data_IF_358965201828
#
_entry.id   IF_358965201828
#
_cell.length_a   1.000
_cell.length_b   1.000
_cell.length_c   1.000
_cell.angle_alpha   90.00
_cell.angle_beta   90.00
_cell.angle_gamma   90.00
#
_symmetry.space_group_name_H-M   'P 1'
#
loop_
_entity.id
_entity.type
_entity.pdbx_description
1 polymer ?
#
# COMPACT_ATOMS: atom_id res chain seq x y z
N UNK A 1 -13.61 -8.10 -19.84
CA UNK A 1 -13.65 -8.30 -18.72
C UNK A 1 -13.14 -6.63 -18.18
N UNK A 2 -14.41 -6.40 -17.37
CA UNK A 2 -14.67 -5.54 -16.95
C UNK A 2 -13.43 -5.52 -15.83
N UNK A 3 -12.91 -4.17 -16.02
CA UNK A 3 -11.79 -4.20 -15.22
C UNK A 3 -12.37 -3.39 -13.32
N UNK A 4 -12.19 -3.95 -12.47
CA UNK A 4 -12.61 -3.26 -11.21
C UNK A 4 -11.39 -2.66 -10.94
N UNK A 5 -12.00 -1.46 -10.99
CA UNK A 5 -11.01 0.05 -10.53
C UNK A 5 -11.56 -0.16 -9.10
N UNK A 6 -10.93 0.06 -8.32
CA UNK A 6 -10.94 0.82 -6.62
C UNK A 6 -12.23 1.72 -6.57
N UNK A 7 -13.65 1.52 -6.78
CA UNK A 7 -14.63 2.30 -6.64
C UNK A 7 -14.32 3.44 -6.41
N UNK A 8 -14.44 4.81 -6.64
CA UNK A 8 -14.62 6.14 -5.63
C UNK A 8 -15.20 5.41 -5.14
N UNK A 9 -14.40 5.56 -3.34
CA UNK A 9 -14.42 5.02 -2.26
C UNK A 9 -14.33 6.21 -0.85
N UNK A 10 -15.20 6.38 -0.31
CA UNK A 10 -15.67 7.26 0.55
C UNK A 10 -14.23 7.01 2.03
N UNK A 11 -14.07 6.09 1.93
CA UNK A 11 -12.95 5.01 2.42
C UNK A 11 -11.10 5.10 1.97
N UNK A 12 -10.56 5.08 2.91
CA UNK A 12 -9.25 5.01 2.72
C UNK A 12 -7.79 4.65 3.75
N UNK A 13 -7.11 4.84 3.27
CA UNK A 13 -5.98 5.25 4.41
C UNK A 13 -5.19 6.32 4.40
N UNK A 14 -4.86 7.24 5.27
CA UNK A 14 -4.07 8.48 5.41
C UNK A 14 -3.07 8.26 5.97
N UNK A 15 -1.97 8.44 5.06
CA UNK A 15 -0.58 8.29 5.57
C UNK A 15 0.03 9.78 5.31
N UNK A 16 0.03 10.80 6.51
CA UNK A 16 0.14 12.04 6.54
C UNK A 16 -0.56 12.98 5.75
N UNK A 17 0.12 13.29 4.51
CA UNK A 17 -0.72 14.19 3.59
C UNK A 17 -0.53 13.31 2.48
N UNK A 18 -0.88 12.42 2.72
CA UNK A 18 -1.16 11.16 1.34
C UNK A 18 -2.47 10.24 1.24
N UNK A 19 -3.34 10.45 0.50
CA UNK A 19 -4.44 9.87 1.09
C UNK A 19 -4.36 8.95 0.22
N UNK A 20 -4.69 6.89 0.77
CA UNK A 20 -4.91 5.72 -0.49
C UNK A 20 -5.91 5.79 -0.56
N UNK A 21 -7.11 5.59 -1.65
CA UNK A 21 -8.00 5.15 -1.41
C UNK A 21 -7.94 3.65 -1.24
N UNK A 22 -9.46 2.74 -1.00
CA UNK A 22 -9.20 1.55 -0.80
C UNK A 22 -8.98 1.03 -2.13
N UNK A 23 -8.29 -0.47 -1.80
CA UNK A 23 -8.18 -1.07 -2.98
C UNK A 23 -6.41 -0.75 -3.92
N UNK A 24 -5.77 0.74 -2.96
CA UNK A 24 -4.34 0.85 -3.46
C UNK A 24 -3.70 -0.19 -2.92
N UNK A 25 -2.59 -0.51 -3.89
CA UNK A 25 -1.42 -1.67 -3.83
C UNK A 25 -0.33 -1.18 -3.21
N UNK A 26 0.51 -1.56 -2.04
CA UNK A 26 1.54 -1.37 -1.91
C UNK A 26 2.74 -1.71 -2.28
N UNK A 27 3.75 -1.93 -2.04
CA UNK A 27 5.18 -2.76 -2.28
C UNK A 27 6.15 -2.52 -1.64
N UNK A 28 7.29 -3.26 -1.20
CA UNK A 28 8.02 -3.04 -0.72
C UNK A 28 9.21 -4.25 -1.44
N UNK A 29 10.57 -3.92 -2.11
CA UNK A 29 11.53 -4.63 -2.38
C UNK A 29 12.90 -4.45 -1.42
N UNK A 30 12.90 -5.93 -1.16
CA UNK A 30 13.78 -5.94 0.07
C UNK A 30 14.98 -7.28 -0.36
N UNK A 31 16.17 -7.45 -0.19
CA UNK A 31 16.79 -8.74 -0.46
C UNK A 31 16.55 -9.54 -1.30
N UNK A 32 15.99 -9.01 -2.69
CA UNK A 32 14.89 -9.86 -3.76
C UNK A 32 13.78 -10.41 -4.07
N UNK A 33 12.93 -10.11 -2.78
CA UNK A 33 11.63 -9.94 -2.40
C UNK A 33 11.13 -9.06 -2.20
N UNK A 34 10.00 -8.98 -3.05
CA UNK A 34 8.46 -8.35 -3.04
C UNK A 34 7.60 -8.89 -2.19
N UNK A 35 7.42 -7.86 -1.18
CA UNK A 35 6.06 -7.57 -0.12
C UNK A 35 5.08 -6.94 -0.34
N UNK A 36 3.68 -7.41 -0.26
CA UNK A 36 2.71 -6.43 -0.87
C UNK A 36 2.02 -6.05 0.62
N UNK A 37 1.42 -4.78 0.28
CA UNK A 37 0.34 -4.52 1.18
C UNK A 37 -0.73 -4.06 0.52
N UNK A 38 -2.03 -4.08 0.81
CA UNK A 38 -3.27 -3.15 -0.01
C UNK A 38 -4.14 -2.40 1.26
N UNK A 39 -4.79 -1.28 0.75
CA UNK A 39 -5.34 -0.96 1.06
C UNK A 39 -7.26 -1.09 1.26
N UNK A 40 -7.53 -1.80 2.17
CA UNK A 40 -8.68 -2.33 2.61
C UNK A 40 -9.35 -1.45 3.97
N UNK A 41 -10.41 -0.86 3.02
CA UNK A 41 -11.20 0.34 3.71
C UNK A 41 -10.67 1.52 4.92
N UNK A 42 -10.39 1.63 5.76
CA UNK A 42 -9.63 2.30 6.40
C UNK A 42 -7.87 1.70 7.15
N UNK A 43 -7.46 0.95 6.65
CA UNK A 43 -6.38 -0.16 7.47
C UNK A 43 -5.29 -0.54 5.67
N UNK A 44 -4.32 -0.29 6.74
CA UNK A 44 -2.93 -0.58 5.35
C UNK A 44 -3.32 -2.35 5.65
N UNK A 45 -3.32 -3.34 5.49
CA UNK A 45 -3.22 -4.74 5.41
C UNK A 45 -2.09 -5.09 4.92
N UNK A 46 -1.26 -6.16 5.10
CA UNK A 46 0.13 -6.72 4.76
C UNK A 46 0.04 -7.94 5.94
N UNK A 47 -0.16 -9.27 4.76
CA UNK A 47 -0.13 -10.58 5.39
C UNK A 47 -1.24 -10.93 6.32
N UNK A 48 -2.72 -10.49 5.90
CA UNK A 48 -3.52 -10.42 6.89
C UNK A 48 -3.75 -10.04 8.18
N UNK A 49 -2.67 -8.71 8.65
CA UNK A 49 -2.50 -8.37 9.53
C UNK A 49 -2.65 -6.49 9.15
N UNK A 50 -3.57 -6.08 10.19
CA UNK A 50 -3.24 -4.46 10.33
C UNK A 50 -2.21 -3.94 10.62
N UNK A 51 -1.78 -2.91 9.29
CA UNK A 51 -0.16 -2.59 9.83
C UNK A 51 -0.18 -0.67 9.42
N UNK A 52 0.99 -0.14 9.80
CA UNK A 52 1.17 1.22 9.80
C UNK A 52 2.54 1.23 8.70
N UNK A 53 2.48 2.29 7.83
CA UNK A 53 4.02 2.05 7.00
C UNK A 53 5.31 2.02 7.50
N UNK A 54 5.31 2.38 8.99
CA UNK A 54 6.44 2.53 9.27
C UNK A 54 6.82 1.19 9.69
N UNK A 55 5.52 0.52 10.54
CA UNK A 55 5.86 -1.26 11.18
C UNK A 55 5.95 -2.04 10.05
N UNK A 56 5.63 -1.53 8.92
CA UNK A 56 6.02 -2.76 7.65
C UNK A 56 7.13 -2.82 7.29
N UNK A 57 7.63 -1.63 7.06
CA UNK A 57 9.15 -1.38 6.32
C UNK A 57 10.21 -1.75 7.40
N UNK A 58 9.65 -1.80 8.77
CA UNK A 58 10.60 -2.34 9.82
C UNK A 58 10.42 -4.10 9.59
N UNK A 59 9.43 -4.45 9.28
CA UNK A 59 9.25 -5.80 9.69
C UNK A 59 10.09 -6.68 8.71
N UNK A 60 9.48 -5.85 7.45
CA UNK A 60 10.28 -6.65 5.90
C UNK A 60 11.66 -6.11 6.00
N UNK A 61 12.41 -5.18 6.64
CA UNK A 61 13.46 -4.70 6.40
C UNK A 61 14.56 -5.34 7.80
N UNK A 62 13.82 -5.62 8.81
CA UNK A 62 14.69 -6.03 10.54
C UNK A 62 15.04 -4.78 10.95
N UNK A 63 14.52 -3.65 10.39
CA UNK A 63 15.43 -2.37 11.18
C UNK A 63 14.49 -1.25 10.98
N UNK A 64 14.33 -0.39 11.82
CA UNK A 64 13.58 0.82 11.77
C UNK A 64 14.23 1.90 10.20
N UNK A 65 13.31 1.84 9.53
CA UNK A 65 13.14 2.45 8.25
C UNK A 65 12.50 3.88 7.75
N UNK A 66 13.22 4.64 6.90
CA UNK A 66 12.08 5.75 6.43
C UNK A 66 11.20 5.08 5.50
N UNK A 67 9.87 4.65 6.02
CA UNK A 67 8.77 4.44 4.99
C UNK A 67 8.54 4.81 3.22
N UNK A 68 8.98 6.28 3.82
CA UNK A 68 8.78 6.99 2.26
C UNK A 68 9.80 6.42 1.39
N UNK A 69 11.10 5.95 1.22
CA UNK A 69 11.95 5.57 0.82
C UNK A 69 12.18 4.13 0.48
N UNK A 70 11.13 3.24 1.19
CA UNK A 70 11.42 2.01 0.68
C UNK A 70 9.93 1.71 0.70
N UNK A 71 8.98 1.96 0.52
CA UNK A 71 7.25 1.53 0.06
C UNK A 71 7.30 2.31 -1.07
N UNK A 72 6.67 2.00 -2.26
CA UNK A 72 6.00 1.75 -3.58
C UNK A 72 4.44 2.19 -3.34
N UNK A 73 4.03 3.18 -3.88
CA UNK A 73 2.79 3.25 -4.10
C UNK A 73 2.38 2.57 -5.45
N UNK A 74 1.73 1.92 -5.80
CA UNK A 74 1.43 1.04 -7.03
C UNK A 74 0.14 2.53 -7.78
N UNK A 75 0.82 3.09 -8.89
CA UNK A 75 -0.37 4.37 -9.79
C UNK A 75 -1.32 3.37 -10.33
N UNK A 76 -2.69 3.35 -10.00
CA UNK A 76 -3.87 3.00 -10.78
C UNK A 76 -3.39 3.73 -12.27
N UNK A 77 -3.25 2.51 -12.98
CA UNK A 77 -3.09 2.78 -14.38
C UNK A 77 -4.52 3.44 -15.26
N UNK A 78 -3.97 4.68 -15.60
CA UNK A 78 -5.47 5.04 -16.35
C UNK A 78 -5.97 4.01 -17.75
N UNK A 79 -7.00 3.51 -17.17
CA UNK A 79 -7.68 3.26 -18.63
C UNK A 79 -7.59 4.21 -19.85
N UNK A 80 -6.28 3.80 -21.35
CA UNK A 80 -6.77 4.46 -22.08
C UNK A 80 -8.14 4.14 -23.22
N UNK A 81 -9.29 4.88 -22.74
CA UNK A 81 -9.99 4.69 -23.82
C UNK A 81 -9.87 4.47 -24.78
#
# INVERSE_FOLDING_TARGET
MEREYGQPTDRGYQWKELFLPHGTRLRILHRGHCHMAQVEGNYLMAEGKITTPSAWAEEVCGSIRNAWRDIYVRRARRGTD
#
